data_IF_572940850035
#
_entry.id   IF_572940850035
#
_cell.length_a   1.000
_cell.length_b   1.000
_cell.length_c   1.000
_cell.angle_alpha   90.00
_cell.angle_beta   90.00
_cell.angle_gamma   90.00
#
_symmetry.space_group_name_H-M   'P 1'
#
loop_
_entity.id
_entity.type
_entity.pdbx_description
1 polymer ?
#
# COMPACT_ATOMS: atom_id res chain seq x y z
N UNK A 1 -2.97 9.16 -5.98
CA UNK A 1 -4.07 8.58 -6.38
C UNK A 1 -4.64 8.72 -4.95
N UNK A 2 -5.47 9.42 -4.70
CA UNK A 2 -6.78 10.01 -3.78
C UNK A 2 -6.99 8.62 -2.52
N UNK A 3 -7.16 7.44 -3.40
CA UNK A 3 -8.06 6.32 -1.97
C UNK A 3 -6.69 5.58 -1.05
N UNK A 4 -5.45 5.90 -1.20
CA UNK A 4 -4.29 5.48 -0.84
C UNK A 4 -3.80 4.51 -1.30
N UNK A 5 -2.52 3.71 -0.84
CA UNK A 5 -1.62 2.93 -1.54
C UNK A 5 -2.03 1.38 -0.84
N UNK A 6 -1.68 0.44 -1.15
CA UNK A 6 -1.76 -0.95 -0.92
C UNK A 6 -0.40 -1.64 -0.13
N UNK A 7 0.08 -2.55 0.54
CA UNK A 7 1.11 -3.15 0.96
C UNK A 7 1.37 -4.65 0.51
N UNK A 8 0.24 -5.26 0.44
CA UNK A 8 0.44 -6.79 0.20
C UNK A 8 -0.48 -7.24 -0.64
N UNK A 9 -0.22 -7.90 -1.88
CA UNK A 9 -1.15 -8.53 -2.76
C UNK A 9 -0.90 -9.36 -3.66
N UNK A 10 -0.72 -10.80 -3.89
CA UNK A 10 -0.49 -11.65 -4.68
C UNK A 10 -0.13 -11.14 -6.21
N UNK A 11 -1.23 -10.56 -6.30
CA UNK A 11 -1.35 -10.50 -8.28
C UNK A 11 -0.38 -8.72 -8.40
N UNK A 12 -0.10 -8.16 -7.61
CA UNK A 12 1.33 -7.15 -7.72
C UNK A 12 2.56 -7.78 -6.89
N UNK A 13 2.26 -8.55 -6.41
CA UNK A 13 4.20 -9.40 -6.21
C UNK A 13 4.49 -8.95 -5.26
N UNK A 14 3.77 -8.14 -4.20
CA UNK A 14 4.11 -7.68 -2.88
C UNK A 14 4.04 -8.48 -1.55
N UNK A 15 3.33 -9.46 -1.66
CA UNK A 15 2.85 -10.91 -0.62
C UNK A 15 4.22 -11.24 -0.33
N UNK A 16 4.34 -11.01 1.01
CA UNK A 16 5.51 -11.39 2.05
C UNK A 16 6.48 -10.78 1.39
N UNK A 17 6.88 -9.59 1.01
CA UNK A 17 8.03 -8.49 0.89
C UNK A 17 7.94 -7.23 1.53
N UNK A 18 6.67 -6.99 1.91
CA UNK A 18 5.92 -5.35 2.72
C UNK A 18 5.81 -5.81 4.30
N UNK A 19 6.03 -7.02 4.44
CA UNK A 19 5.44 -7.53 5.51
C UNK A 19 6.80 -8.22 6.55
N UNK A 20 7.24 -8.11 7.55
CA UNK A 20 8.29 -9.05 8.49
C UNK A 20 7.54 -8.65 9.74
N UNK A 21 7.49 -10.18 9.72
CA UNK A 21 6.87 -10.50 11.39
C UNK A 21 8.23 -10.50 12.31
N UNK A 22 8.40 -9.74 13.61
CA UNK A 22 9.49 -9.41 14.53
C UNK A 22 9.41 -10.26 16.02
N UNK A 23 10.03 -10.68 17.02
CA UNK A 23 9.99 -10.91 17.96
C UNK A 23 9.36 -9.81 19.04
N UNK A 24 8.58 -10.60 19.73
CA UNK A 24 7.42 -9.98 20.55
C UNK A 24 6.35 -8.75 20.08
N UNK A 25 5.76 -9.28 19.22
CA UNK A 25 4.28 -8.78 18.82
C UNK A 25 4.10 -8.45 17.89
N UNK A 26 5.88 -7.40 17.21
CA UNK A 26 5.80 -6.92 16.47
C UNK A 26 5.86 -7.04 14.70
N UNK A 27 5.72 -5.93 13.98
CA UNK A 27 5.47 -5.95 12.87
C UNK A 27 6.36 -4.99 12.00
N UNK A 28 7.52 -5.05 11.12
CA UNK A 28 8.07 -4.74 10.25
C UNK A 28 7.15 -4.05 8.94
N UNK A 29 6.79 -2.96 8.56
CA UNK A 29 5.99 -2.47 7.10
C UNK A 29 6.96 -1.84 6.61
N UNK A 30 7.71 -2.35 5.31
CA UNK A 30 8.49 -1.57 4.59
C UNK A 30 7.66 -0.58 3.04
N UNK A 31 7.96 0.13 3.41
CA UNK A 31 6.81 1.22 2.53
C UNK A 31 7.46 1.45 0.89
N UNK A 32 8.65 0.51 0.85
CA UNK A 32 9.05 0.56 -0.72
C UNK A 32 8.24 -0.31 -1.31
N UNK A 33 7.57 -1.29 -0.81
CA UNK A 33 6.80 -2.46 -0.85
C UNK A 33 5.22 -1.65 -1.57
N UNK A 34 4.73 -0.03 -1.15
CA UNK A 34 3.51 0.43 -1.01
C UNK A 34 3.13 0.52 -2.69
N UNK A 35 2.14 0.12 -3.14
CA UNK A 35 1.91 0.19 -4.82
C UNK A 35 0.43 0.92 -4.70
N UNK A 36 0.21 1.04 -5.99
CA UNK A 36 -1.05 2.10 -6.30
C UNK A 36 -2.01 0.84 -6.65
N UNK A 37 -3.13 0.90 -6.25
CA UNK A 37 -4.62 -0.29 -6.74
C UNK A 37 -4.56 0.02 -7.95
N UNK A 38 -5.42 -0.87 -8.65
CA UNK A 38 -5.57 -0.92 -10.26
C UNK A 38 -6.98 0.58 -10.59
N UNK A 39 -7.39 0.27 -9.59
CA UNK A 39 -8.25 1.64 -10.05
C UNK A 39 -7.74 3.50 -10.00
N UNK A 40 -6.26 3.57 -9.51
CA UNK A 40 -5.46 4.42 -9.95
C UNK A 40 -5.06 4.57 -11.28
N UNK A 41 -5.33 3.16 -12.11
CA UNK A 41 -4.75 3.41 -13.78
C UNK A 41 -5.66 3.56 -14.32
N UNK A 42 -6.68 3.19 -14.16
CA UNK A 42 -8.60 2.64 -14.64
C UNK A 42 -9.68 2.84 -13.84
N UNK A 43 -10.25 3.70 -13.88
CA UNK A 43 -11.50 3.75 -13.26
C UNK A 43 -12.80 2.70 -12.85
N UNK A 44 -12.37 1.96 -14.28
CA UNK A 44 -13.39 0.65 -14.83
C UNK A 44 -13.50 -0.46 -13.02
N UNK A 45 -12.03 0.01 -12.49
CA UNK A 45 -11.75 -1.21 -11.41
C UNK A 45 -12.26 -1.21 -9.70
N UNK A 46 -12.80 -1.47 -8.93
CA UNK A 46 -13.79 -0.94 -7.53
C UNK A 46 -11.94 -1.41 -6.80
N UNK A 47 -12.12 -0.35 -6.07
CA UNK A 47 -10.72 -0.78 -5.07
C UNK A 47 -10.77 -0.96 -3.82
N UNK A 48 -11.05 -1.52 -2.44
CA UNK A 48 -11.76 -1.11 -1.41
C UNK A 48 -10.60 -0.26 -0.47
N UNK A 49 -11.24 0.95 0.45
CA UNK A 49 -10.62 1.94 1.14
C UNK A 49 -10.34 0.94 2.18
N UNK A 50 -8.97 2.12 2.53
CA UNK A 50 -8.58 1.54 4.19
C UNK A 50 -9.75 2.32 4.85
N UNK A 51 -9.65 1.84 5.91
CA UNK A 51 -10.37 1.77 7.32
C UNK A 51 -9.59 3.07 7.78
N UNK A 52 -10.46 3.95 8.56
CA UNK A 52 -9.72 5.22 9.40
C UNK A 52 -8.31 5.09 10.17
N UNK A 53 -7.87 3.77 11.02
CA UNK A 53 -6.94 3.31 11.45
C UNK A 53 -5.94 3.24 10.63
N UNK A 54 -6.25 3.01 9.10
CA UNK A 54 -4.58 2.52 8.13
C UNK A 54 -4.46 3.78 7.61
N UNK A 55 -4.84 5.09 8.52
CA UNK A 55 -4.45 5.94 7.92
C UNK A 55 -2.85 6.76 9.23
N UNK A 56 -2.04 7.17 8.17
CA UNK A 56 -1.10 7.47 8.67
C UNK A 56 -1.05 8.92 8.70
N UNK A 57 -0.78 10.07 9.63
CA UNK A 57 -0.54 11.62 9.53
C UNK A 57 0.63 12.00 8.92
N UNK A 58 1.50 10.95 9.25
CA UNK A 58 3.39 11.19 8.12
C UNK A 58 3.20 11.19 6.89
N UNK A 59 3.98 12.13 6.07
CA UNK A 59 4.25 11.66 4.71
C UNK A 59 5.37 10.40 4.70
N UNK A 60 4.59 8.93 4.15
CA UNK A 60 5.52 8.31 3.49
C UNK A 60 5.24 8.23 1.95
N UNK A 61 7.32 8.86 1.85
CA UNK A 61 7.62 9.24 0.77
C UNK A 61 8.56 7.64 0.19
N UNK A 62 8.01 6.53 -0.11
CA UNK A 62 8.30 5.53 -0.63
C UNK A 62 7.48 4.60 -1.10
N UNK A 63 8.21 3.95 -1.94
CA UNK A 63 7.26 2.88 -2.69
C UNK A 63 6.78 3.31 -4.28
N UNK A 64 5.67 2.90 -5.06
CA UNK A 64 5.19 3.74 -5.99
C UNK A 64 5.01 4.69 -5.90
N UNK A 65 5.02 5.77 -6.81
CA UNK A 65 4.63 7.24 -7.17
C UNK A 65 3.48 7.50 -7.53
N UNK A 66 2.67 8.22 -7.85
CA UNK A 66 1.90 8.72 -8.61
C UNK A 66 1.67 8.85 -10.33
N UNK A 67 0.46 7.93 -10.46
CA UNK A 67 0.97 7.65 -11.89
C UNK A 67 -0.35 8.79 -12.40
N UNK A 68 0.15 9.37 -13.25
CA UNK A 68 -0.41 10.99 -14.08
C UNK A 68 -0.12 11.89 -12.90
N UNK A 69 -0.17 13.09 -13.31
CA UNK A 69 -0.12 14.25 -12.52
C UNK A 69 -1.66 14.22 -11.84
#
# INVERSE_FOLDING_TARGET
YGGGRYLTDTVKGTFGRGVELLPGDRVRLDGNYLYNPSCAYDDRWACPLAPPENRIDLPLRAGELAYHD
#
